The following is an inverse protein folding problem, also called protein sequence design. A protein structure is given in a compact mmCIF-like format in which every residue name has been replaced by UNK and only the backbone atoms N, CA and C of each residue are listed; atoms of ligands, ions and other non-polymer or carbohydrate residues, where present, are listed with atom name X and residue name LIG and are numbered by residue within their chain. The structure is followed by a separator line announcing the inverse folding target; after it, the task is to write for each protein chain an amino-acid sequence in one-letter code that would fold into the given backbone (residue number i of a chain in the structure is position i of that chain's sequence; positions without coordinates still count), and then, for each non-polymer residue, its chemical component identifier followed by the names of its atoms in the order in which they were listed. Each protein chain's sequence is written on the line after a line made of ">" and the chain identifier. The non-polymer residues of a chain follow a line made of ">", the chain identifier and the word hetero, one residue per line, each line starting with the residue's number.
data_IF_807739630604
#
_entry.id   IF_807739630604
#
_cell.length_a   1.000
_cell.length_b   1.000
_cell.length_c   1.000
_cell.angle_alpha   90.00
_cell.angle_beta   90.00
_cell.angle_gamma   90.00
#
_symmetry.space_group_name_H-M   'P 1'
#
loop_
_entity.id
_entity.type
_entity.pdbx_description
1 polymer ?
#
# COMPACT_ATOMS: atom_id res chain seq x y z
N UNK A 1 -23.03 15.43 39.93
CA UNK A 1 -24.50 14.31 38.66
C UNK A 1 -23.93 14.50 37.23
N UNK A 2 -23.50 16.00 36.78
CA UNK A 2 -23.32 16.20 35.66
C UNK A 2 -22.04 15.50 35.02
N UNK A 3 -20.69 15.69 35.59
CA UNK A 3 -19.85 14.97 34.96
C UNK A 3 -20.28 13.11 34.30
N UNK A 4 -20.38 12.51 35.11
CA UNK A 4 -21.04 11.19 34.99
C UNK A 4 -21.66 11.01 34.02
N UNK A 5 -22.93 11.87 34.01
CA UNK A 5 -23.81 11.83 32.37
C UNK A 5 -23.34 12.13 31.24
N UNK A 6 -22.22 13.13 31.25
CA UNK A 6 -21.63 13.41 30.32
C UNK A 6 -20.93 12.64 29.49
N UNK A 7 -19.49 11.75 30.95
CA UNK A 7 -19.02 10.35 30.66
C UNK A 7 -19.72 9.47 29.98
N UNK A 8 -21.07 9.48 30.49
CA UNK A 8 -21.69 8.50 30.02
C UNK A 8 -22.27 8.54 28.55
N UNK A 9 -22.72 9.71 27.93
CA UNK A 9 -23.17 10.36 26.76
C UNK A 9 -21.68 9.75 25.57
N UNK A 10 -20.61 10.59 26.03
CA UNK A 10 -19.68 10.41 25.57
C UNK A 10 -18.94 8.59 24.72
N UNK A 11 -19.12 7.88 26.03
CA UNK A 11 -19.19 6.40 25.82
C UNK A 11 -20.42 6.29 24.86
N UNK A 12 -22.01 6.57 24.83
CA UNK A 12 -22.40 5.95 24.41
C UNK A 12 -22.39 6.52 22.66
N UNK A 13 -21.90 7.59 22.77
CA UNK A 13 -21.69 8.01 21.57
C UNK A 13 -20.26 7.10 20.59
N UNK A 14 -19.20 7.03 21.33
CA UNK A 14 -18.49 6.37 20.91
C UNK A 14 -18.94 4.65 20.36
N UNK A 15 -19.43 4.20 21.30
CA UNK A 15 -20.21 2.34 20.68
C UNK A 15 -20.80 2.78 19.70
N UNK A 16 -22.05 3.57 20.09
CA UNK A 16 -22.80 3.98 18.63
C UNK A 16 -22.22 4.20 17.37
N UNK A 17 -20.78 4.94 17.52
CA UNK A 17 -19.70 4.98 16.47
C UNK A 17 -19.28 4.00 15.82
N UNK A 18 -19.03 3.21 16.76
CA UNK A 18 -17.77 2.01 16.56
C UNK A 18 -18.62 0.58 16.00
N UNK A 19 -19.56 0.19 17.06
CA UNK A 19 -20.84 -1.09 16.69
C UNK A 19 -21.69 -0.85 15.51
N UNK A 20 -22.11 1.05 15.36
CA UNK A 20 -23.47 0.97 14.63
C UNK A 20 -24.39 0.66 15.43
N UNK A 21 -25.79 0.61 14.63
CA UNK A 21 -27.01 0.42 15.41
C UNK A 21 -27.46 -1.26 14.69
N UNK A 22 -28.30 -1.41 15.87
CA UNK A 22 -29.15 -3.03 15.25
C UNK A 22 -30.48 -2.42 15.01
N UNK A 23 -31.55 -3.44 14.28
CA UNK A 23 -32.35 -3.29 13.79
C UNK A 23 -33.83 -2.50 14.70
N UNK A 24 -33.25 -2.36 16.02
CA UNK A 24 -34.26 -1.67 16.73
C UNK A 24 -33.51 -0.26 17.19
N UNK A 25 -32.52 -0.01 16.38
CA UNK A 25 -32.27 1.30 16.83
C UNK A 25 -31.17 1.44 17.92
N UNK A 26 -31.00 0.41 18.71
CA UNK A 26 -29.84 0.44 19.65
C UNK A 26 -28.37 0.24 19.54
N UNK A 27 -27.49 0.44 20.41
CA UNK A 27 -26.48 -0.29 20.13
C UNK A 27 -26.25 -1.48 19.60
N UNK A 28 -25.63 -1.90 18.53
CA UNK A 28 -25.02 -3.42 18.13
C UNK A 28 -24.18 -4.23 19.17
N UNK A 29 -24.27 -4.37 20.04
CA UNK A 29 -23.73 -5.45 21.17
C UNK A 29 -23.28 -6.95 20.18
N UNK A 30 -24.30 -7.12 19.78
CA UNK A 30 -24.27 -9.00 18.98
C UNK A 30 -23.28 -8.57 17.60
N UNK A 31 -22.25 -7.64 17.22
CA UNK A 31 -21.48 -7.57 16.70
C UNK A 31 -20.24 -8.13 17.66
N UNK A 32 -19.75 -9.41 17.66
CA UNK A 32 -18.78 -9.66 18.61
C UNK A 32 -17.69 -9.58 17.75
N UNK A 33 -17.33 -10.11 16.50
CA UNK A 33 -16.24 -9.50 15.93
C UNK A 33 -15.60 -8.09 16.00
N UNK A 34 -16.58 -6.81 16.04
CA UNK A 34 -16.40 -5.32 16.51
C UNK A 34 -15.90 -5.14 17.82
N UNK A 35 -16.67 -5.51 18.87
CA UNK A 35 -16.20 -6.00 20.06
C UNK A 35 -15.02 -6.42 20.63
N UNK A 36 -14.50 -7.54 19.76
CA UNK A 36 -13.22 -8.08 19.62
C UNK A 36 -12.38 -7.24 19.87
N UNK A 37 -12.22 -6.47 18.60
CA UNK A 37 -11.66 -5.01 18.09
C UNK A 37 -11.57 -3.79 19.20
N UNK A 38 -12.64 -3.64 19.57
CA UNK A 38 -12.73 -2.68 20.66
C UNK A 38 -11.93 -2.88 22.22
N UNK A 39 -11.84 -4.17 22.42
CA UNK A 39 -10.69 -4.84 23.47
C UNK A 39 -9.80 -4.79 23.38
N UNK A 40 -8.79 -4.94 22.15
CA UNK A 40 -7.88 -4.90 21.22
C UNK A 40 -7.39 -3.62 21.44
N UNK A 41 -8.24 -2.66 21.02
CA UNK A 41 -8.06 -1.30 21.51
C UNK A 41 -7.59 -0.77 22.73
N UNK A 42 -8.54 -1.02 23.28
CA UNK A 42 -8.14 -0.52 24.87
C UNK A 42 -7.26 -1.37 25.87
N UNK A 43 -7.25 -2.61 25.51
CA UNK A 43 -6.11 -3.22 26.01
C UNK A 43 -4.63 -2.84 25.21
N UNK A 44 -4.23 -2.08 24.19
CA UNK A 44 -3.08 -1.70 23.61
C UNK A 44 -2.90 -0.32 24.48
N UNK A 45 -4.08 0.34 24.81
CA UNK A 45 -3.48 1.43 25.76
C UNK A 45 -3.69 1.19 27.29
N UNK A 46 -3.12 -0.22 27.76
CA UNK A 46 -2.87 -0.67 29.12
C UNK A 46 -4.06 -0.41 30.01
N UNK A 47 -4.88 -0.39 29.58
CA UNK A 47 -6.41 -0.17 30.57
C UNK A 47 -6.55 -2.28 30.61
N UNK A 48 -7.14 -2.41 32.04
CA UNK A 48 -6.96 -3.86 32.65
C UNK A 48 -5.97 -4.85 32.08
N UNK A 49 -4.73 -4.63 31.71
CA UNK A 49 -3.95 -5.62 31.02
C UNK A 49 -3.64 -6.33 32.53
N UNK A 50 -3.46 -6.04 33.18
CA UNK A 50 -3.04 -7.04 35.04
C UNK A 50 -3.84 -7.91 35.09
N UNK A 51 -4.76 -8.05 34.70
CA UNK A 51 -5.91 -9.49 34.78
C UNK A 51 -5.54 -10.27 33.90
N UNK A 52 -5.63 -9.94 32.76
CA UNK A 52 -5.19 -10.93 31.15
C UNK A 52 -3.68 -11.49 31.93
N UNK A 53 -2.57 -11.09 32.48
CA UNK A 53 -1.74 -11.60 33.27
C UNK A 53 -1.59 -12.70 33.50
N UNK A 54 -2.62 -12.97 34.38
CA UNK A 54 -3.30 -14.07 35.24
C UNK A 54 -3.24 -14.98 34.44
N UNK A 55 -4.24 -15.28 33.36
CA UNK A 55 -4.80 -16.68 32.59
C UNK A 55 -3.88 -17.18 32.14
N UNK A 56 -3.29 -18.57 32.54
CA UNK A 56 -2.86 -19.63 31.75
C UNK A 56 -2.79 -19.07 29.89
N UNK A 57 -4.01 -19.31 29.42
CA UNK A 57 -4.08 -19.08 27.75
C UNK A 57 -3.53 -17.72 27.79
N UNK A 58 -2.96 -16.65 28.12
CA UNK A 58 -2.28 -15.44 27.89
C UNK A 58 -1.00 -16.04 27.75
N UNK A 59 -0.30 -16.81 28.37
CA UNK A 59 1.33 -16.98 28.16
C UNK A 59 0.53 -17.97 26.93
N UNK A 60 0.36 -19.07 26.63
CA UNK A 60 0.40 -19.63 25.40
C UNK A 60 -0.06 -18.71 24.45
N UNK A 61 -1.14 -17.98 23.99
CA UNK A 61 -1.27 -17.02 22.74
C UNK A 61 0.03 -16.13 22.77
N UNK A 62 1.22 -16.09 23.66
CA UNK A 62 2.44 -15.12 23.42
C UNK A 62 3.51 -16.43 22.44
N UNK A 63 3.49 -17.44 23.08
CA UNK A 63 3.73 -18.71 21.97
C UNK A 63 3.24 -18.83 20.69
N UNK A 64 2.05 -19.04 20.47
CA UNK A 64 1.54 -18.87 19.31
C UNK A 64 1.58 -17.61 18.33
N UNK A 65 1.76 -16.78 18.89
CA UNK A 65 1.82 -15.28 18.34
C UNK A 65 3.50 -15.05 17.81
N UNK A 66 4.62 -16.01 18.84
CA UNK A 66 5.84 -15.91 18.58
C UNK A 66 6.02 -16.72 17.35
N UNK A 67 5.37 -17.75 17.19
CA UNK A 67 5.20 -19.15 16.23
C UNK A 67 4.74 -18.91 14.92
N UNK A 68 4.11 -17.65 14.79
CA UNK A 68 3.57 -17.50 13.57
C UNK A 68 4.56 -16.42 13.18
N UNK A 69 4.92 -15.52 13.91
CA UNK A 69 6.34 -14.38 13.36
C UNK A 69 7.17 -14.96 12.70
N UNK A 70 7.28 -16.53 13.70
CA UNK A 70 8.57 -16.87 13.01
C UNK A 70 8.53 -18.13 12.03
N UNK A 71 7.28 -18.39 11.66
CA UNK A 71 7.08 -19.21 10.68
C UNK A 71 6.70 -18.40 9.31
N UNK A 72 6.13 -17.17 9.34
CA UNK A 72 5.83 -15.94 8.19
C UNK A 72 6.78 -15.21 7.79
N UNK A 73 8.31 -15.38 8.55
CA UNK A 73 9.52 -14.52 8.44
C UNK A 73 9.51 -13.00 8.76
N UNK A 74 8.33 -12.73 9.74
CA UNK A 74 8.34 -11.40 10.04
C UNK A 74 8.97 -11.15 10.97
N UNK A 75 9.59 -9.91 10.78
CA UNK A 75 10.47 -9.29 12.54
C UNK A 75 9.47 -8.32 12.80
N UNK A 76 8.37 -8.75 13.61
CA UNK A 76 7.43 -8.01 14.73
C UNK A 76 7.73 -7.07 15.72
N UNK A 77 7.93 -5.62 15.83
CA UNK A 77 7.84 -5.04 16.98
C UNK A 77 7.75 -5.46 17.80
N UNK A 78 7.69 -5.30 19.54
CA UNK A 78 7.46 -5.64 20.58
C UNK A 78 5.76 -4.96 20.45
N UNK A 79 5.10 -3.99 20.37
CA UNK A 79 3.77 -3.25 19.83
C UNK A 79 2.93 -4.36 19.08
N UNK A 80 3.27 -4.96 18.00
CA UNK A 80 2.77 -5.60 16.99
C UNK A 80 2.82 -7.19 17.51
N UNK A 81 3.30 -7.88 17.92
CA UNK A 81 3.61 -9.09 18.58
C UNK A 81 2.56 -9.02 19.84
N UNK A 82 2.93 -7.99 20.81
CA UNK A 82 2.00 -7.65 21.62
C UNK A 82 -0.07 -7.66 21.44
N UNK A 83 0.05 -7.10 19.86
CA UNK A 83 -1.41 -6.62 19.27
C UNK A 83 -1.98 -8.12 18.83
N UNK A 84 -0.96 -9.17 18.34
CA UNK A 84 -1.11 -10.03 18.29
C UNK A 84 -1.56 -11.38 18.82
N UNK A 85 -0.68 -11.47 20.19
CA UNK A 85 -1.13 -12.15 21.54
C UNK A 85 -2.38 -11.86 21.85
N UNK A 86 -2.90 -10.83 22.09
CA UNK A 86 -3.83 -9.92 22.37
C UNK A 86 -5.31 -10.39 21.71
N UNK A 87 -5.18 -10.53 20.22
CA UNK A 87 -6.00 -11.21 19.36
C UNK A 87 -6.00 -12.77 19.32
N UNK A 88 -4.87 -13.39 19.70
CA UNK A 88 -5.23 -14.95 20.00
C UNK A 88 -5.70 -15.16 21.63
N UNK A 89 -5.27 -14.51 22.43
CA UNK A 89 -5.73 -14.37 23.51
C UNK A 89 -7.47 -14.72 23.39
N UNK A 90 -7.98 -13.13 22.87
CA UNK A 90 -9.69 -13.09 22.76
C UNK A 90 -9.98 -14.38 22.20
N UNK A 91 -9.16 -14.94 20.92
CA UNK A 91 -9.70 -16.21 20.24
C UNK A 91 -10.15 -17.11 21.00
N UNK A 92 -8.88 -17.47 22.22
CA UNK A 92 -9.07 -18.97 22.78
C UNK A 92 -9.73 -18.62 23.88
N UNK A 93 -9.99 -17.39 24.50
CA UNK A 93 -10.84 -17.30 25.65
C UNK A 93 -12.52 -17.31 25.13
N UNK A 94 -12.78 -16.28 23.98
CA UNK A 94 -14.04 -16.23 23.96
C UNK A 94 -14.33 -17.07 22.18
N UNK A 95 -15.61 -17.66 22.91
CA UNK A 95 -16.31 -18.70 21.39
C UNK A 95 -17.32 -18.29 20.83
N UNK A 96 -17.48 -16.75 21.30
CA UNK A 96 -18.56 -16.48 20.39
C UNK A 96 -18.08 -16.55 18.76
N UNK A 97 -19.76 -16.57 18.46
CA UNK A 97 -19.63 -16.84 16.62
C UNK A 97 -19.41 -15.23 16.07
N UNK A 98 -18.42 -15.28 15.19
CA UNK A 98 -18.06 -13.88 14.50
C UNK A 98 -18.83 -13.81 12.62
N UNK A 99 -19.31 -12.45 12.78
CA UNK A 99 -20.17 -12.57 11.98
C UNK A 99 -18.99 -12.22 11.05
N UNK A 100 -18.54 -13.43 9.70
CA UNK A 100 -17.38 -13.16 8.93
C UNK A 100 -18.40 -13.64 7.62
N UNK A 101 -18.60 -12.93 6.58
CA UNK A 101 -19.06 -14.06 5.59
C UNK A 101 -18.27 -15.09 5.10
N UNK A 102 -19.49 -16.64 5.01
CA UNK A 102 -18.45 -17.28 4.64
C UNK A 102 -17.59 -17.44 3.18
N UNK A 103 -17.89 -16.87 1.97
CA UNK A 103 -17.19 -16.45 1.18
C UNK A 103 -15.80 -15.80 1.40
N UNK A 104 -15.53 -14.74 2.02
CA UNK A 104 -14.71 -14.13 3.09
C UNK A 104 -13.79 -14.90 3.82
N UNK A 105 -14.13 -16.27 4.27
CA UNK A 105 -13.28 -17.37 5.11
C UNK A 105 -12.75 -18.24 3.94
N UNK A 106 -14.15 -18.44 2.69
CA UNK A 106 -13.18 -19.35 1.67
C UNK A 106 -11.94 -18.86 0.82
N UNK A 107 -11.84 -17.69 0.54
CA UNK A 107 -10.87 -16.70 0.28
C UNK A 107 -9.49 -16.72 0.64
N UNK A 108 -10.05 -16.34 2.04
CA UNK A 108 -8.53 -16.47 3.37
C UNK A 108 -8.36 -17.74 3.10
N UNK A 109 -8.93 -19.06 3.43
CA UNK A 109 -8.36 -20.24 3.32
C UNK A 109 -7.49 -20.83 2.06
N UNK A 110 -7.63 -20.05 0.85
CA UNK A 110 -6.71 -20.13 -0.10
C UNK A 110 -5.26 -19.93 0.26
N UNK A 111 -5.15 -18.80 1.48
CA UNK A 111 -3.85 -18.01 1.78
C UNK A 111 -2.74 -18.35 2.43
N UNK A 112 -1.42 -17.92 2.43
CA UNK A 112 -0.50 -18.94 2.94
C UNK A 112 -0.82 -17.89 4.76
N UNK A 113 -1.24 -17.01 4.61
CA UNK A 113 -1.50 -16.40 5.99
C UNK A 113 -1.77 -17.49 6.89
N UNK A 114 -3.53 -17.71 6.58
CA UNK A 114 -4.61 -18.43 7.28
C UNK A 114 -4.00 -19.84 7.36
N UNK A 115 -3.37 -20.47 6.76
CA UNK A 115 -3.08 -22.14 6.81
C UNK A 115 -2.15 -21.81 7.89
N UNK A 116 -0.83 -20.84 7.32
CA UNK A 116 0.74 -20.85 8.46
C UNK A 116 -0.20 -20.63 9.94
N UNK A 117 -1.21 -19.23 10.29
CA UNK A 117 -1.59 -19.29 11.67
C UNK A 117 -2.62 -20.52 12.09
N UNK A 118 -3.20 -21.23 11.29
CA UNK A 118 -4.05 -22.90 11.72
C UNK A 118 -2.63 -23.58 12.05
N UNK A 119 -1.33 -23.73 11.01
CA UNK A 119 -0.42 -25.16 11.70
C UNK A 119 0.19 -24.62 13.03
N UNK A 120 0.12 -23.43 13.04
CA UNK A 120 0.87 -23.14 14.21
C UNK A 120 0.05 -23.29 15.55
N UNK A 121 -1.35 -23.28 15.49
CA UNK A 121 -2.67 -23.71 16.38
C UNK A 121 -2.29 -25.37 16.67
N UNK A 122 -2.33 -25.99 15.87
CA UNK A 122 -2.45 -27.13 15.89
C UNK A 122 -0.77 -27.63 15.99
N UNK A 123 0.03 -27.28 15.90
CA UNK A 123 1.73 -27.47 16.79
C UNK A 123 1.36 -27.72 17.82
N UNK A 124 0.23 -26.41 18.36
CA UNK A 124 0.24 -26.18 19.78
C UNK A 124 -0.76 -27.16 20.20
N UNK A 125 -1.24 -28.04 19.81
CA UNK A 125 -2.48 -28.81 20.03
C UNK A 125 -3.68 -28.15 20.95
N UNK A 126 -4.30 -27.06 19.93
CA UNK A 126 -5.21 -26.31 20.07
C UNK A 126 -6.27 -26.44 18.60
N UNK A 127 -7.30 -26.67 18.98
CA UNK A 127 -8.05 -26.49 17.49
C UNK A 127 -8.75 -24.98 17.64
N UNK A 128 -9.11 -24.83 16.21
CA UNK A 128 -9.53 -23.72 15.67
C UNK A 128 -10.71 -23.49 14.75
N UNK A 129 -12.07 -23.02 15.09
CA UNK A 129 -12.54 -22.60 14.18
C UNK A 129 -12.27 -21.55 12.75
N UNK A 130 -12.74 -21.58 11.92
CA UNK A 130 -12.23 -20.92 10.81
C UNK A 130 -12.89 -19.27 11.09
N UNK A 131 -13.75 -19.19 11.91
CA UNK A 131 -13.80 -17.53 11.89
C UNK A 131 -12.70 -16.93 13.47
N UNK A 132 -11.96 -17.62 14.14
CA UNK A 132 -11.29 -17.25 14.78
C UNK A 132 -10.09 -17.24 14.27
N UNK A 133 -9.82 -18.13 12.83
CA UNK A 133 -8.70 -18.43 12.25
C UNK A 133 -8.82 -17.11 11.25
N UNK A 134 -9.61 -16.83 11.00
CA UNK A 134 -10.20 -15.62 10.16
C UNK A 134 -10.07 -14.10 10.64
N UNK A 135 -10.33 -13.97 11.95
CA UNK A 135 -10.47 -13.11 12.52
C UNK A 135 -8.79 -12.80 13.06
N UNK A 136 -8.00 -13.35 13.82
CA UNK A 136 -6.69 -13.37 13.56
C UNK A 136 -5.55 -13.28 11.98
N UNK A 137 -6.31 -13.52 10.95
CA UNK A 137 -5.61 -13.70 10.06
C UNK A 137 -6.12 -11.82 9.47
N UNK A 138 -7.04 -11.50 9.82
CA UNK A 138 -7.26 -10.36 9.53
C UNK A 138 -6.37 -9.18 10.71
N UNK A 139 -6.18 -9.56 11.62
CA UNK A 139 -5.45 -8.92 12.59
C UNK A 139 -3.98 -8.85 11.83
N UNK A 140 -3.31 -10.30 11.93
CA UNK A 140 -1.71 -10.21 11.34
C UNK A 140 -1.56 -9.42 10.02
N UNK A 141 -2.73 -9.29 8.75
CA UNK A 141 -2.45 -8.66 7.66
C UNK A 141 -2.61 -6.89 7.94
N UNK A 142 -2.73 -6.37 9.21
CA UNK A 142 -3.13 -4.87 9.81
C UNK A 142 -1.18 -4.72 10.24
N UNK A 143 -0.62 -5.84 10.46
CA UNK A 143 0.25 -5.50 11.18
C UNK A 143 1.75 -5.46 9.63
N UNK A 144 2.67 -4.00 10.60
CA UNK A 144 3.75 -4.20 9.61
C UNK A 144 4.70 -5.49 9.45
N UNK A 145 4.82 -5.33 7.49
CA UNK A 145 5.37 -6.36 7.18
C UNK A 145 6.59 -6.25 7.21
N UNK A 146 7.74 -6.92 7.84
CA UNK A 146 9.42 -6.85 8.30
C UNK A 146 9.75 -8.04 7.80
N UNK A 147 9.78 -8.11 6.85
CA UNK A 147 10.97 -9.82 6.41
C UNK A 147 11.98 -9.05 6.39
N UNK A 148 13.09 -10.80 6.58
CA UNK A 148 14.11 -11.12 6.59
C UNK A 148 14.67 -10.66 4.89
N UNK A 149 14.37 -10.77 4.11
CA UNK A 149 14.75 -10.48 2.36
C UNK A 149 13.67 -9.83 1.28
N UNK A 150 14.32 -9.12 0.70
CA UNK A 150 13.68 -7.98 -0.43
C UNK A 150 13.09 -9.20 -1.47
N UNK A 151 13.52 -10.55 -1.10
CA UNK A 151 12.74 -11.43 -2.40
C UNK A 151 11.83 -11.74 -2.14
N UNK A 152 11.42 -12.03 -0.46
CA UNK A 152 10.68 -12.37 -0.09
C UNK A 152 9.12 -11.13 0.37
N UNK A 153 9.41 -10.10 0.12
CA UNK A 153 8.91 -8.68 -0.17
C UNK A 153 8.00 -9.28 -1.70
N UNK A 154 9.05 -9.55 -2.71
CA UNK A 154 8.49 -9.38 -3.89
C UNK A 154 7.61 -10.77 -4.78
N UNK A 155 8.26 -11.71 -3.88
CA UNK A 155 7.71 -13.00 -4.02
C UNK A 155 6.31 -12.58 -3.31
N UNK A 156 6.07 -12.28 -2.07
CA UNK A 156 4.85 -12.41 -1.32
C UNK A 156 3.78 -11.10 -2.41
N UNK A 157 4.39 -9.84 -2.68
CA UNK A 157 3.53 -8.99 -3.65
C UNK A 157 3.18 -9.64 -4.60
N UNK A 158 3.57 -10.35 -5.53
CA UNK A 158 3.69 -11.58 -6.68
C UNK A 158 2.16 -11.93 -6.16
N UNK A 159 2.54 -13.01 -5.30
CA UNK A 159 0.78 -13.99 -4.74
C UNK A 159 0.28 -13.17 -3.95
N UNK A 160 -0.14 -11.78 -3.22
CA UNK A 160 -1.09 -11.15 -2.95
C UNK A 160 -1.66 -10.48 -4.33
N UNK A 161 -1.05 -9.64 -5.26
CA UNK A 161 -1.54 -9.12 -6.28
C UNK A 161 -2.01 -9.89 -7.25
N UNK A 162 -1.71 -11.24 -7.50
CA UNK A 162 -2.26 -12.46 -8.35
C UNK A 162 -3.74 -12.65 -7.83
N UNK A 163 -3.70 -13.06 -6.75
CA UNK A 163 -4.79 -13.36 -5.71
C UNK A 163 -5.93 -12.34 -5.43
N UNK A 164 -5.60 -11.09 -5.85
CA UNK A 164 -6.09 -9.93 -5.35
C UNK A 164 -7.09 -9.28 -5.92
N UNK A 165 -6.09 -9.62 -7.56
CA UNK A 165 -6.50 -8.89 -8.97
C UNK A 165 -7.28 -10.39 -9.57
N UNK A 166 -7.22 -11.55 -9.42
CA UNK A 166 -8.16 -12.53 -9.23
C UNK A 166 -9.55 -12.78 -8.69
N UNK A 167 -9.66 -12.03 -7.30
CA UNK A 167 -10.82 -12.37 -6.70
C UNK A 167 -11.87 -10.52 -6.99
N UNK A 168 -11.11 -9.54 -7.33
CA UNK A 168 -11.54 -8.16 -7.22
C UNK A 168 -10.93 -7.55 -8.56
N UNK A 169 -11.68 -8.19 -10.08
CA UNK A 169 -10.78 -7.57 -11.16
C UNK A 169 -11.23 -5.83 -11.21
N UNK A 170 -12.39 -5.10 -9.97
CA UNK A 170 -12.28 -3.59 -10.40
C UNK A 170 -10.94 -3.16 -9.79
N UNK A 171 -10.03 -3.73 -8.96
CA UNK A 171 -8.95 -2.91 -8.49
C UNK A 171 -7.76 -2.74 -9.43
N UNK A 172 -8.42 -3.36 -10.64
CA UNK A 172 -7.48 -2.92 -12.19
C UNK A 172 -7.78 -1.47 -12.16
N UNK A 173 -9.43 -1.63 -12.53
CA UNK A 173 -10.35 -0.52 -12.84
C UNK A 173 -9.83 0.65 -11.23
N UNK A 174 -9.30 0.73 -10.40
CA UNK A 174 -8.97 1.57 -9.30
C UNK A 174 -7.61 2.49 -9.96
N UNK A 175 -6.57 1.18 -9.84
CA UNK A 175 -5.65 1.62 -10.36
C UNK A 175 -5.53 2.67 -12.02
N UNK A 176 -6.47 2.41 -12.71
CA UNK A 176 -6.45 2.81 -13.66
C UNK A 176 -7.08 4.68 -13.70
N UNK A 177 -8.15 4.41 -12.80
CA UNK A 177 -8.49 5.69 -12.06
C UNK A 177 -7.45 7.34 -11.63
N UNK A 178 -6.80 6.11 -10.76
CA UNK A 178 -5.33 6.32 -10.02
C UNK A 178 -4.38 7.15 -11.29
N UNK A 179 -4.53 6.23 -12.37
CA UNK A 179 -3.45 6.69 -13.21
C UNK A 179 -3.81 7.97 -13.85
N UNK A 180 -5.41 8.00 -14.62
CA UNK A 180 -5.64 8.88 -15.35
C UNK A 180 -5.74 10.21 -14.02
N UNK A 181 -6.35 10.45 -12.74
CA UNK A 181 -6.24 10.92 -12.27
C UNK A 181 -4.72 11.83 -11.89
N UNK A 182 -3.62 10.68 -11.75
CA UNK A 182 -2.45 11.75 -11.57
C UNK A 182 -1.57 11.72 -12.94
N UNK A 183 -1.45 11.39 -13.94
CA UNK A 183 -1.10 11.19 -15.23
C UNK A 183 -0.45 10.57 -15.24
N UNK A 184 0.04 9.44 -14.84
CA UNK A 184 1.09 8.55 -14.30
C UNK A 184 0.96 7.61 -14.33
N UNK A 185 1.93 6.34 -14.71
CA UNK A 185 1.71 4.57 -14.61
C UNK A 185 1.90 4.70 -13.54
N UNK A 186 1.04 3.54 -13.29
CA UNK A 186 0.80 2.96 -11.62
C UNK A 186 1.01 1.33 -11.48
N UNK A 187 0.29 0.92 -12.22
CA UNK A 187 0.02 -0.32 -12.83
C UNK A 187 1.46 -1.20 -13.06
N UNK A 188 1.67 -2.29 -11.98
CA UNK A 188 3.31 -2.81 -11.80
C UNK A 188 3.96 -2.43 -10.90
N UNK A 189 3.30 -0.64 -9.93
CA UNK A 189 4.34 -0.18 -9.36
C UNK A 189 3.88 -0.51 -7.95
N UNK A 190 5.20 -1.39 -7.52
CA UNK A 190 4.81 -1.85 -5.87
C UNK A 190 4.80 -1.05 -4.82
N UNK A 191 5.14 -0.15 -4.86
CA UNK A 191 5.06 1.04 -3.66
C UNK A 191 3.83 1.57 -4.01
N UNK A 192 2.67 1.42 -5.04
CA UNK A 192 1.78 2.22 -5.31
C UNK A 192 0.52 0.88 -4.93
N UNK A 193 0.78 -0.42 -5.52
CA UNK A 193 -0.28 -1.24 -5.56
C UNK A 193 -0.11 -1.88 -4.46
N UNK A 194 1.19 -2.05 -3.20
CA UNK A 194 0.97 -2.78 -2.27
C UNK A 194 -0.24 -2.03 -1.12
N UNK A 195 0.60 -0.43 -0.64
CA UNK A 195 -0.48 -0.19 -0.26
C UNK A 195 -2.26 0.19 -0.54
N UNK A 196 -2.55 0.00 -2.29
CA UNK A 196 -3.85 0.44 -2.42
C UNK A 196 -4.36 -1.26 -1.94
N UNK A 197 -3.81 -2.37 -2.23
CA UNK A 197 -4.25 -4.01 -2.00
C UNK A 197 -4.50 -3.68 -0.26
N UNK A 198 -3.77 -3.26 0.32
CA UNK A 198 -3.81 -3.15 2.11
C UNK A 198 -5.38 -2.33 2.25
N UNK A 199 -5.51 -1.26 1.47
CA UNK A 199 -6.00 -0.23 1.55
C UNK A 199 -7.87 -1.14 1.47
N UNK A 200 -7.88 -1.91 0.03
CA UNK A 200 -8.87 -2.65 -0.77
C UNK A 200 -9.02 -3.98 -0.22
N UNK A 201 -8.37 -5.11 0.19
CA UNK A 201 -8.63 -5.32 1.55
C UNK A 201 -9.32 -5.45 2.99
N UNK A 202 -8.42 -3.97 3.60
CA UNK A 202 -8.94 -3.12 5.03
C UNK A 202 -10.58 -2.88 4.59
N UNK A 203 -10.89 -2.35 3.45
CA UNK A 203 -12.47 -1.99 3.02
C UNK A 203 -13.13 -2.86 2.82
N UNK A 204 -13.01 -3.96 1.58
CA UNK A 204 -13.98 -4.64 1.55
C UNK A 204 -14.25 -5.96 2.81
N UNK A 205 -13.64 -6.15 3.55
CA UNK A 205 -13.75 -6.81 4.57
C UNK A 205 -14.46 -5.74 5.99
N UNK A 206 -14.51 -4.64 5.75
CA UNK A 206 -15.37 -3.88 6.69
C UNK A 206 -14.63 -3.48 8.12
N UNK A 207 -13.25 -4.21 7.84
CA UNK A 207 -11.98 -3.72 8.73
C UNK A 207 -11.47 -2.27 9.02
N UNK A 208 -11.77 -1.82 8.80
CA UNK A 208 -11.54 0.00 8.71
C UNK A 208 -11.41 0.35 9.88
N UNK A 209 -12.01 0.08 11.33
CA UNK A 209 -11.58 1.01 12.39
C UNK A 209 -10.20 -0.11 12.95
N UNK A 210 -9.82 -0.83 12.64
CA UNK A 210 -9.49 -1.65 13.66
C UNK A 210 -7.77 -1.66 13.21
N UNK A 211 -7.26 -0.61 12.64
CA UNK A 211 -5.74 -0.18 12.14
C UNK A 211 -4.80 -0.04 13.43
N UNK A 212 -3.95 -0.73 13.81
CA UNK A 212 -3.03 -0.58 14.93
C UNK A 212 -2.94 0.82 15.60
N UNK A 213 -2.25 1.77 14.40
CA UNK A 213 -2.21 2.87 14.73
C UNK A 213 -3.55 3.86 13.90
N UNK A 214 -4.26 4.98 14.62
CA UNK A 214 -5.34 5.54 14.38
C UNK A 214 -5.22 7.18 13.59
N UNK A 215 -3.99 7.50 13.88
CA UNK A 215 -3.72 9.04 14.17
C UNK A 215 -2.12 9.17 12.48
N UNK A 216 -2.91 9.88 12.12
CA UNK A 216 -2.26 9.61 10.21
C UNK A 216 -2.18 11.04 10.24
N UNK A 217 -1.42 12.20 10.26
CA UNK A 217 -1.35 13.54 9.99
C UNK A 217 -0.71 13.57 8.03
N UNK A 218 -1.64 14.69 7.66
CA UNK A 218 -1.02 15.03 5.82
C UNK A 218 -0.35 17.00 6.68
N UNK A 219 0.39 17.07 6.25
CA UNK A 219 0.90 18.71 5.23
C UNK A 219 -0.09 19.54 4.76
N UNK A 220 -0.02 20.39 5.25
CA UNK A 220 -1.36 21.37 4.87
C UNK A 220 -1.09 21.46 3.29
N UNK A 221 0.13 21.62 2.79
CA UNK A 221 0.42 21.82 1.42
C UNK A 221 0.10 20.31 0.73
N UNK A 222 -0.23 19.20 1.31
CA UNK A 222 -0.70 18.46 0.67
C UNK A 222 -1.81 17.66 0.63
N UNK A 223 -3.03 18.44 1.28
CA UNK A 223 -4.65 18.46 1.00
C UNK A 223 -5.00 17.95 -0.21
N UNK A 224 -4.55 18.70 -1.22
CA UNK A 224 -5.55 18.48 -2.82
C UNK A 224 -4.88 17.15 -2.72
N UNK A 225 -4.22 16.54 -2.89
CA UNK A 225 -3.44 15.04 -3.29
C UNK A 225 -4.66 14.60 -2.50
N UNK A 226 -4.75 14.52 -1.08
CA UNK A 226 -5.57 13.61 -0.41
C UNK A 226 -7.24 13.44 -0.78
N UNK A 227 -7.23 14.89 -0.81
CA UNK A 227 -8.99 14.90 -1.49
C UNK A 227 -9.03 14.11 -3.24
N UNK A 228 -8.30 14.18 -4.08
CA UNK A 228 -7.96 13.64 -5.08
C UNK A 228 -7.88 12.43 -5.00
N UNK A 229 -7.22 11.82 -3.97
CA UNK A 229 -7.32 10.64 -3.67
C UNK A 229 -8.30 9.84 -3.11
N UNK A 230 -9.26 10.68 -2.00
CA UNK A 230 -10.35 10.24 -1.58
C UNK A 230 -11.56 10.58 -2.82
N UNK A 231 -11.63 11.45 -4.26
CA UNK A 231 -12.63 11.15 -4.67
C UNK A 231 -12.78 10.74 -5.22
N UNK A 232 -11.31 9.79 -6.12
CA UNK A 232 -10.89 8.54 -6.49
C UNK A 232 -11.41 7.22 -5.95
N UNK A 233 -11.01 6.43 -4.83
CA UNK A 233 -11.37 5.91 -3.99
C UNK A 233 -13.14 5.87 -3.53
N UNK A 234 -14.01 7.14 -3.03
CA UNK A 234 -14.93 7.05 -2.83
C UNK A 234 -16.02 7.20 -4.51
N UNK A 235 -15.64 7.18 -5.59
CA UNK A 235 -16.77 6.81 -6.87
C UNK A 235 -16.42 5.54 -6.93
N UNK A 236 -14.94 4.89 -7.14
CA UNK A 236 -14.89 3.47 -6.93
C UNK A 236 -15.90 2.75 -6.03
N UNK A 237 -15.63 3.19 -4.59
CA UNK A 237 -16.69 2.42 -3.82
C UNK A 237 -18.15 2.45 -4.32
N UNK A 238 -18.39 3.42 -5.00
CA UNK A 238 -19.99 3.62 -5.46
C UNK A 238 -20.59 3.05 -6.87
N UNK A 239 -19.48 2.47 -7.15
CA UNK A 239 -19.30 2.06 -8.32
C UNK A 239 -19.69 0.30 -8.35
N UNK A 240 -18.51 -0.28 -7.42
CA UNK A 240 -18.37 -1.34 -7.33
C UNK A 240 -19.06 -1.90 -5.69
N UNK A 241 -19.29 -1.32 -5.14
CA UNK A 241 -20.13 -1.53 -3.84
C UNK A 241 -21.04 -1.47 -2.83
N UNK A 242 -21.78 -2.06 -2.05
CA UNK A 242 -23.18 -1.57 -1.94
C UNK A 242 -22.77 -0.40 -0.88
N UNK A 243 -23.91 0.58 -0.71
CA UNK A 243 -23.66 1.58 0.41
C UNK A 243 -23.24 1.85 1.84
N UNK A 244 -23.37 0.17 1.79
CA UNK A 244 -22.76 0.09 3.11
C UNK A 244 -21.40 -0.12 3.76
N UNK A 245 -20.51 0.18 2.74
CA UNK A 245 -19.16 -0.03 3.05
C UNK A 245 -18.55 1.25 3.04
N UNK A 246 -18.24 1.66 4.68
CA UNK A 246 -17.85 2.83 4.73
C UNK A 246 -16.62 2.85 5.06
N UNK A 247 -15.42 3.93 4.12
CA UNK A 247 -14.10 4.20 4.59
C UNK A 247 -13.62 4.97 5.67
N UNK A 248 -13.07 4.93 6.98
CA UNK A 248 -12.66 5.97 7.81
C UNK A 248 -11.52 6.94 7.35
N UNK A 249 -11.38 7.83 7.66
CA UNK A 249 -10.75 8.85 6.62
C UNK A 249 -9.45 8.53 7.59
N UNK A 250 -8.94 7.63 8.55
CA UNK A 250 -8.07 7.38 9.13
C UNK A 250 -7.05 6.16 8.39
N UNK A 251 -7.98 5.50 7.49
CA UNK A 251 -7.33 4.85 6.41
C UNK A 251 -7.29 5.53 4.85
N UNK A 252 -8.06 6.04 5.11
CA UNK A 252 -7.25 7.20 3.57
C UNK A 252 -6.01 8.42 3.74
N UNK A 253 -5.97 8.44 5.56
CA UNK A 253 -4.92 9.59 5.81
C UNK A 253 -3.74 8.51 5.43
N UNK A 254 -3.46 6.93 5.64
CA UNK A 254 -2.55 6.06 5.96
C UNK A 254 -2.28 5.72 4.34
N UNK A 255 -3.34 5.54 4.34
CA UNK A 255 -2.78 5.38 2.30
C UNK A 255 -2.13 6.33 1.60
N UNK A 256 -3.23 7.24 1.63
CA UNK A 256 -1.79 8.83 1.54
C UNK A 256 -0.77 9.03 2.04
N UNK A 257 -0.48 8.56 3.31
CA UNK A 257 1.01 8.76 3.82
C UNK A 257 2.04 7.86 2.79
N UNK A 258 1.58 6.54 2.36
CA UNK A 258 2.27 5.71 1.91
C UNK A 258 2.72 5.79 0.37
N UNK A 259 1.56 6.59 -0.32
CA UNK A 259 2.10 6.53 -1.67
C UNK A 259 2.08 8.40 -2.37
N UNK A 260 2.16 9.01 -1.19
CA UNK A 260 2.55 10.53 -0.63
C UNK A 260 3.86 10.64 -1.85
N UNK A 261 4.81 10.06 -1.24
CA UNK A 261 6.04 10.48 -2.22
C UNK A 261 6.00 9.97 -3.48
N UNK A 262 5.53 9.26 -4.31
CA UNK A 262 4.96 9.04 -4.98
C UNK A 262 4.12 9.75 -6.09
N UNK A 263 2.86 10.21 -5.67
CA UNK A 263 1.54 10.86 -6.14
C UNK A 263 1.95 12.37 -6.03
N UNK A 264 2.70 12.92 -5.59
CA UNK A 264 3.70 14.41 -5.67
C UNK A 264 4.29 14.42 -6.99
N UNK A 265 5.27 13.44 -7.27
CA UNK A 265 5.72 13.65 -8.24
C UNK A 265 4.90 13.38 -9.86
N UNK A 266 3.52 12.52 -10.13
CA UNK A 266 2.73 12.78 -10.78
C UNK A 266 2.51 13.82 -10.96
N UNK A 267 2.81 14.88 -10.59
CA UNK A 267 1.88 16.32 -10.49
C UNK A 267 3.36 17.43 -11.46
N UNK A 268 4.26 16.66 -11.19
CA UNK A 268 5.40 17.06 -12.15
C UNK A 268 5.46 17.03 -13.87
N UNK A 269 5.15 18.11 -14.46
CA UNK A 269 5.25 17.43 -15.94
C UNK A 269 6.65 16.64 -15.98
N UNK A 270 6.63 15.86 -17.26
CA UNK A 270 7.16 14.79 -17.77
C UNK A 270 8.49 15.77 -18.41
N UNK A 271 9.75 15.13 -18.32
CA UNK A 271 10.61 16.14 -18.93
C UNK A 271 11.43 15.12 -20.36
N UNK A 272 11.05 15.50 -21.48
CA UNK A 272 11.14 15.18 -22.61
C UNK A 272 12.90 14.78 -23.10
N UNK A 273 13.24 13.90 -23.44
CA UNK A 273 14.64 13.35 -24.21
C UNK A 273 14.48 12.99 -25.46
N UNK A 274 15.01 14.03 -25.59
CA UNK A 274 15.55 14.10 -27.18
C UNK A 274 16.09 12.94 -27.93
N UNK A 275 16.28 12.40 -28.89
CA UNK A 275 17.63 11.96 -29.36
C UNK A 275 18.01 12.06 -30.67
N UNK A 276 19.17 12.36 -31.14
CA UNK A 276 19.93 12.71 -32.18
C UNK A 276 20.55 11.82 -32.86
N UNK A 277 20.80 10.63 -33.88
CA UNK A 277 21.20 9.69 -34.36
C UNK A 277 21.33 9.77 -35.97
N UNK A 278 22.83 9.00 -35.98
CA UNK A 278 23.17 9.66 -37.78
C UNK A 278 22.26 8.27 -38.58
N UNK A 279 21.57 7.49 -38.06
CA UNK A 279 20.67 6.29 -38.92
C UNK A 279 19.54 5.91 -37.89
N UNK A 280 18.70 5.14 -39.18
CA UNK A 280 17.63 4.09 -38.06
C UNK A 280 17.92 3.27 -36.79
N UNK A 281 18.90 2.46 -37.49
CA UNK A 281 19.31 2.12 -36.14
C UNK A 281 20.00 2.26 -35.13
N UNK A 282 20.85 3.44 -35.08
CA UNK A 282 21.57 4.23 -33.94
C UNK A 282 19.85 4.53 -32.98
N UNK A 283 19.25 4.94 -33.80
CA UNK A 283 17.88 5.14 -32.91
C UNK A 283 17.76 4.64 -32.55
N UNK A 284 16.70 3.24 -32.72
CA UNK A 284 16.46 2.37 -32.41
C UNK A 284 17.56 1.27 -31.02
N UNK A 285 18.40 1.79 -31.38
CA UNK A 285 19.41 1.29 -30.27
C UNK A 285 19.46 2.28 -28.87
N UNK A 286 19.86 3.32 -29.40
CA UNK A 286 19.40 4.28 -28.50
C UNK A 286 17.85 4.49 -27.47
N UNK A 287 17.13 4.59 -28.37
CA UNK A 287 15.57 4.52 -27.49
C UNK A 287 15.36 3.41 -26.54
N UNK A 288 16.21 2.24 -27.01
CA UNK A 288 15.54 1.16 -26.28
C UNK A 288 16.72 1.00 -25.12
N UNK A 289 17.59 1.04 -25.25
CA UNK A 289 19.08 1.25 -24.15
C UNK A 289 18.11 2.64 -23.00
N UNK A 290 17.95 3.58 -23.43
CA UNK A 290 17.67 4.53 -22.47
C UNK A 290 16.08 4.71 -21.92
N UNK A 291 15.46 3.71 -22.50
CA UNK A 291 14.12 3.64 -22.17
C UNK A 291 14.32 2.15 -20.88
N UNK A 292 15.33 1.27 -20.41
CA UNK A 292 15.84 1.05 -19.55
C UNK A 292 16.17 1.40 -18.45
N UNK A 293 17.01 2.77 -18.41
CA UNK A 293 17.35 3.44 -17.64
C UNK A 293 16.79 4.18 -16.56
N UNK A 294 15.41 4.79 -17.76
CA UNK A 294 14.89 6.09 -17.77
C UNK A 294 13.89 5.61 -16.62
N UNK A 295 13.08 6.36 -15.91
CA UNK A 295 11.58 6.09 -15.27
C UNK A 295 10.54 7.15 -15.85
N UNK A 296 9.57 6.15 -17.03
CA UNK A 296 8.46 6.68 -17.65
C UNK A 296 7.53 7.88 -16.92
N UNK A 297 8.00 7.64 -15.44
CA UNK A 297 6.98 9.07 -14.85
C UNK A 297 7.34 10.42 -14.67
N UNK A 298 8.50 10.23 -14.74
CA UNK A 298 9.82 11.91 -15.04
C UNK A 298 10.01 12.14 -16.23
N UNK A 299 10.28 11.09 -17.01
CA UNK A 299 10.72 11.17 -18.75
C UNK A 299 9.83 10.63 -19.94
N UNK A 300 10.05 11.16 -20.96
CA UNK A 300 9.86 10.73 -22.10
C UNK A 300 10.38 11.24 -22.87
N UNK A 301 10.69 9.52 -23.94
CA UNK A 301 11.37 10.08 -25.54
C UNK A 301 10.44 10.22 -26.50
N UNK A 302 10.71 11.58 -27.01
CA UNK A 302 10.19 12.69 -27.91
C UNK A 302 10.13 11.32 -29.10
N UNK A 303 9.12 11.42 -29.65
CA UNK A 303 9.01 10.26 -30.90
C UNK A 303 8.98 10.98 -32.37
N UNK A 304 9.49 12.08 -31.97
CA UNK A 304 10.02 12.82 -33.73
C UNK A 304 11.92 12.24 -33.65
N UNK A 305 11.94 11.97 -34.86
CA UNK A 305 13.11 11.45 -34.91
C UNK A 305 14.38 12.92 -35.64
N UNK A 306 15.51 12.94 -34.79
CA UNK A 306 16.59 14.01 -35.68
C UNK A 306 17.53 12.95 -36.40
N UNK A 307 18.15 13.30 -37.08
CA UNK A 307 19.63 13.05 -37.75
C UNK A 307 20.75 14.26 -37.21
N UNK A 308 20.14 15.71 -37.41
CA UNK A 308 21.24 16.63 -36.70
C UNK A 308 20.42 17.45 -35.70
N UNK A 309 21.89 17.52 -35.13
CA UNK A 309 21.24 18.83 -34.02
C UNK A 309 20.80 20.19 -34.46
N UNK A 310 20.60 20.30 -36.05
CA UNK A 310 20.16 21.19 -36.42
C UNK A 310 18.84 21.36 -36.71
N UNK A 311 18.12 19.92 -36.68
CA UNK A 311 17.10 19.42 -37.31
C UNK A 311 16.06 19.79 -35.95
N UNK A 312 16.56 19.87 -34.85
CA UNK A 312 16.07 19.89 -33.49
C UNK A 312 15.58 21.21 -33.24
N UNK A 313 13.44 21.50 -33.03
CA UNK A 313 13.33 22.94 -33.19
C UNK A 313 13.59 23.25 -31.78
N UNK A 314 13.82 24.94 -32.31
CA UNK A 314 14.12 25.88 -31.21
C UNK A 314 13.48 26.10 -29.77
N UNK A 315 12.06 25.67 -29.92
CA UNK A 315 11.77 25.48 -28.25
C UNK A 315 12.42 24.56 -27.58
N UNK A 316 12.94 23.70 -28.03
CA UNK A 316 13.33 22.44 -27.04
C UNK A 316 14.94 22.27 -26.19
N UNK A 317 15.76 23.82 -27.03
CA UNK A 317 16.59 24.44 -26.04
C UNK A 317 16.09 25.59 -24.91
N UNK A 318 14.91 25.92 -25.36
CA UNK A 318 14.78 27.29 -24.28
C UNK A 318 13.33 26.28 -22.82
N UNK A 319 13.65 24.60 -22.85
CA UNK A 319 12.17 24.34 -22.33
C UNK A 319 13.41 23.18 -21.48
N UNK A 320 12.89 22.80 -20.02
CA UNK A 320 13.85 21.55 -19.52
C UNK A 320 13.46 20.27 -19.96
N UNK A 321 14.56 20.01 -20.90
CA UNK A 321 14.83 18.28 -21.58
C UNK A 321 16.06 18.32 -21.69
N UNK A 322 16.51 16.81 -22.18
CA UNK A 322 17.66 16.81 -22.56
C UNK A 322 18.01 16.01 -23.41
N UNK A 323 19.16 16.24 -24.26
CA UNK A 323 19.36 16.27 -25.76
C UNK A 323 20.43 15.10 -25.88
N UNK A 324 20.27 13.71 -26.16
CA UNK A 324 21.40 12.78 -26.14
C UNK A 324 21.98 12.54 -27.59
N UNK A 325 22.78 12.89 -27.96
CA UNK A 325 23.18 12.80 -29.48
C UNK A 325 24.67 12.13 -30.02
N UNK A 326 24.39 11.46 -30.96
CA UNK A 326 25.75 10.98 -31.20
C UNK A 326 26.65 11.30 -31.48
N UNK A 327 27.81 11.26 -30.89
CA UNK A 327 29.23 11.78 -31.09
C UNK A 327 29.67 12.43 -32.23
N UNK A 328 29.28 11.52 -33.09
CA UNK A 328 29.78 12.06 -34.38
C UNK A 328 28.87 13.13 -35.20
N UNK A 329 28.14 13.36 -35.02
CA UNK A 329 27.05 14.42 -34.80
C UNK A 329 27.44 15.35 -34.45
N UNK A 330 28.07 15.27 -33.13
CA UNK A 330 28.69 17.05 -32.22
C UNK A 330 29.68 17.58 -32.98
N UNK A 331 29.08 18.91 -33.07
CA UNK A 331 30.11 19.83 -33.49
C UNK A 331 30.22 20.45 -32.80
N UNK A 332 29.93 21.09 -31.53
CA UNK A 332 30.41 21.41 -30.16
C UNK A 332 30.07 20.95 -28.75
N UNK A 333 30.33 20.56 -27.81
CA UNK A 333 30.56 20.04 -26.54
C UNK A 333 29.75 21.31 -25.99
N UNK A 334 27.97 20.94 -25.40
CA UNK A 334 26.90 21.58 -24.93
C UNK A 334 26.54 20.95 -23.97
N UNK A 335 26.56 21.41 -22.73
CA UNK A 335 26.72 21.35 -21.12
C UNK A 335 25.30 20.36 -20.92
N UNK A 336 24.29 20.50 -21.69
CA UNK A 336 22.91 19.90 -22.07
C UNK A 336 22.68 19.17 -23.01
N UNK A 337 23.70 18.57 -23.81
CA UNK A 337 23.79 17.76 -24.38
C UNK A 337 24.47 16.75 -23.91
N UNK A 338 23.94 15.56 -24.06
CA UNK A 338 24.61 14.34 -23.43
C UNK A 338 25.02 13.57 -24.63
N UNK A 339 26.90 13.28 -25.08
CA UNK A 339 27.04 12.47 -26.03
C UNK A 339 27.04 10.99 -25.33
N UNK A 340 26.49 10.20 -26.76
CA UNK A 340 26.57 8.73 -26.83
C UNK A 340 27.12 8.35 -28.28
N UNK A 341 27.25 7.10 -28.46
CA UNK A 341 27.89 5.82 -28.91
C UNK A 341 27.85 4.85 -29.31
N UNK A 342 27.90 4.06 -29.99
CA UNK A 342 27.72 2.71 -30.19
C UNK A 342 28.72 2.13 -29.90
N UNK A 343 30.15 2.57 -29.55
CA UNK A 343 31.36 1.93 -29.00
C UNK A 343 31.68 2.12 -27.72
N UNK A 344 31.27 3.03 -26.86
CA UNK A 344 31.35 2.89 -25.95
C UNK A 344 30.04 3.38 -25.08
N UNK A 345 28.67 2.28 -25.65
CA UNK A 345 27.28 2.77 -25.38
C UNK A 345 26.61 2.16 -23.55
N UNK A 346 27.73 1.39 -23.17
CA UNK A 346 27.56 1.30 -21.76
C UNK A 346 27.66 1.93 -20.49
N UNK A 347 28.96 2.61 -20.91
CA UNK A 347 29.89 3.69 -20.44
C UNK A 347 28.83 5.52 -20.57
N UNK A 348 28.77 5.51 -21.83
CA UNK A 348 27.68 6.33 -21.82
C UNK A 348 26.03 6.35 -21.07
N UNK A 349 25.25 5.70 -21.27
CA UNK A 349 24.51 5.26 -20.83
C UNK A 349 24.19 5.29 -19.22
N UNK A 350 25.95 4.91 -18.57
CA UNK A 350 25.92 4.98 -16.90
C UNK A 350 25.84 6.73 -17.13
N UNK A 351 26.72 7.78 -18.04
CA UNK A 351 27.13 8.67 -17.52
C UNK A 351 25.90 9.52 -17.93
N UNK A 352 24.92 9.24 -18.36
CA UNK A 352 23.23 9.80 -19.13
C UNK A 352 22.56 9.58 -17.70
N UNK A 353 22.63 8.05 -16.83
CA UNK A 353 21.81 7.97 -16.09
C UNK A 353 22.18 9.16 -14.74
N UNK A 354 23.70 8.88 -14.52
CA UNK A 354 24.00 9.54 -13.79
C UNK A 354 24.23 11.13 -13.54
N UNK A 355 23.83 12.03 -14.77
CA UNK A 355 23.43 13.23 -15.73
C UNK A 355 21.92 13.58 -14.99
N UNK A 356 21.26 12.98 -15.51
CA UNK A 356 19.54 12.56 -15.32
C UNK A 356 19.13 12.34 -13.71
N UNK A 357 19.70 11.45 -13.07
CA UNK A 357 19.46 11.29 -11.63
C UNK A 357 19.77 12.85 -11.14
N UNK A 358 20.92 13.33 -11.20
CA UNK A 358 21.36 14.19 -10.55
C UNK A 358 20.66 15.91 -10.39
N UNK A 359 20.34 15.75 -12.06
CA UNK A 359 19.28 17.06 -12.64
C UNK A 359 17.80 16.83 -11.34
N UNK A 360 17.61 15.76 -11.58
CA UNK A 360 16.29 15.40 -10.49
C UNK A 360 16.13 15.73 -9.25
N UNK A 361 17.30 15.63 -8.44
CA UNK A 361 17.43 15.21 -7.13
C UNK A 361 17.99 16.62 -6.38
N UNK A 362 18.37 17.79 -7.17
CA UNK A 362 18.73 18.41 -7.07
C UNK A 362 17.66 20.38 -7.33
N UNK A 363 16.98 19.45 -7.89
CA UNK A 363 15.66 20.67 -7.76
C UNK A 363 14.29 19.98 -6.82
#
# INVERSE_FOLDING_TARGET
>A
MTKVFNLKKKSERYFRQSLGLNSEGEIDFDNKLKIRYIFLAIWMRGIGISELNKNPLFFQSEKIALAISELLKNRLSKKSLLYLQYSIFLSLTRRDTLMIEAETIAFLKTGIIFNSINTCFLKQNVEMDDQNLAFISFVYKNLPYNPESYRLIEVDYQYYRTRLIKSHPSVVQLIRNFEAGFEMNLLGEMEFEKPLMDLVYTTSFGINEFLLNQYFFINSNDFHIKEKVSKIICAWLKEYFSNTITMSESIILQFCQQVMPLLKKGEKKKIPIIIVAKDEYSHMLFRNNINKIISENYFFINDEIYYSIDDIPELFFNIHCFIVCERCLLNQERKFILPISINNLTNDLKDISNYIFTCVLTK
#
